data_IF_710498576878
#
_entry.id   IF_710498576878
#
_cell.length_a   1.000
_cell.length_b   1.000
_cell.length_c   1.000
_cell.angle_alpha   90.00
_cell.angle_beta   90.00
_cell.angle_gamma   90.00
#
_symmetry.space_group_name_H-M   'P 1'
#
loop_
_entity.id
_entity.type
_entity.pdbx_description
1 polymer ?
#
# COMPACT_ATOMS: atom_id res chain seq x y z
N UNK A 1 -11.83 -9.82 18.13
CA UNK A 1 -11.97 -8.72 16.65
C UNK A 1 -12.89 -8.86 16.21
N UNK A 2 -13.77 -7.97 15.56
CA UNK A 2 -15.24 -8.41 14.55
C UNK A 2 -14.42 -8.86 13.40
N UNK A 3 -15.33 -9.49 12.83
CA UNK A 3 -14.66 -10.36 11.61
C UNK A 3 -14.76 -9.62 10.49
N UNK A 4 -15.36 -8.47 10.30
CA UNK A 4 -15.42 -7.48 9.13
C UNK A 4 -14.11 -6.67 9.44
N UNK A 5 -13.65 -6.55 10.71
CA UNK A 5 -12.66 -5.13 10.71
C UNK A 5 -11.28 -5.98 10.42
N UNK A 6 -10.99 -7.23 10.96
CA UNK A 6 -10.05 -7.80 10.04
C UNK A 6 -9.68 -8.32 8.81
N UNK A 7 -11.01 -8.30 7.87
CA UNK A 7 -10.72 -8.63 6.44
C UNK A 7 -11.05 -7.20 5.81
N UNK A 8 -10.96 -5.78 6.76
CA UNK A 8 -10.66 -4.72 6.33
C UNK A 8 -9.31 -4.24 6.52
N UNK A 9 -8.10 -4.74 7.29
CA UNK A 9 -7.23 -4.49 7.79
C UNK A 9 -6.18 -5.77 6.99
N UNK A 10 -6.72 -6.83 6.35
CA UNK A 10 -6.06 -7.47 6.01
C UNK A 10 -6.21 -6.84 4.65
N UNK A 11 -7.06 -6.13 3.53
CA UNK A 11 -7.60 -5.76 2.51
C UNK A 11 -6.25 -4.52 2.28
N UNK A 12 -5.88 -3.83 3.70
CA UNK A 12 -4.93 -2.83 3.48
C UNK A 12 -3.77 -3.23 3.81
N UNK A 13 -3.00 -4.07 4.43
CA UNK A 13 -2.12 -5.25 4.13
C UNK A 13 -1.69 -5.78 2.74
N UNK A 14 -2.95 -5.90 2.06
CA UNK A 14 -2.74 -6.80 0.61
C UNK A 14 -2.28 -5.14 -0.33
N UNK A 15 -2.64 -4.27 0.09
CA UNK A 15 -2.44 -2.72 -0.47
C UNK A 15 -0.89 -2.38 -0.30
N UNK A 16 -0.89 -2.27 1.08
CA UNK A 16 0.53 -2.08 1.24
C UNK A 16 1.43 -2.57 1.25
N UNK A 17 1.62 -4.43 0.91
CA UNK A 17 2.79 -4.83 0.29
C UNK A 17 2.94 -4.70 -1.69
N UNK A 18 1.71 -4.73 -2.13
CA UNK A 18 1.69 -4.05 -3.52
C UNK A 18 2.53 -3.22 -3.97
N UNK A 19 2.22 -2.07 -3.16
CA UNK A 19 2.54 -0.71 -3.50
C UNK A 19 4.57 -0.74 -2.72
N UNK A 20 4.50 -1.60 -1.79
CA UNK A 20 6.40 -1.68 -1.59
C UNK A 20 6.57 -2.63 -2.61
N UNK A 21 6.38 -3.71 -3.11
CA UNK A 21 6.41 -4.28 -4.34
C UNK A 21 6.73 -3.30 -5.42
N UNK A 22 6.18 -2.70 -5.94
CA UNK A 22 6.11 -2.13 -6.38
C UNK A 22 7.32 -0.54 -6.76
N UNK A 23 7.70 -0.50 -5.40
CA UNK A 23 8.78 0.36 -5.25
C UNK A 23 10.38 -0.33 -5.24
N UNK A 24 10.30 -1.63 -4.89
CA UNK A 24 11.18 -2.49 -5.12
C UNK A 24 11.57 -2.67 -6.27
N UNK A 25 10.86 -3.19 -7.12
CA UNK A 25 10.67 -3.28 -8.98
C UNK A 25 11.28 -1.96 -9.66
N UNK A 26 10.90 -1.01 -9.02
CA UNK A 26 11.11 0.34 -9.47
C UNK A 26 12.57 0.41 -8.93
N UNK A 27 12.84 0.41 -7.65
CA UNK A 27 14.63 0.16 -7.94
C UNK A 27 15.92 -0.61 -8.40
N UNK A 28 15.24 -2.17 -9.07
CA UNK A 28 15.98 -3.05 -9.49
C UNK A 28 15.76 -2.54 -10.76
N UNK A 29 14.67 -2.38 -11.67
CA UNK A 29 14.78 -2.12 -12.90
C UNK A 29 15.29 -0.35 -13.57
N UNK A 30 15.41 -0.14 -12.44
CA UNK A 30 16.00 1.48 -12.32
C UNK A 30 17.45 1.61 -13.71
N UNK A 31 18.43 0.74 -13.65
CA UNK A 31 19.47 0.41 -15.15
C UNK A 31 19.10 0.22 -16.87
N UNK A 32 17.64 -0.63 -16.71
CA UNK A 32 17.11 -1.23 -17.65
C UNK A 32 15.84 -1.60 -18.83
N UNK A 33 15.24 -0.44 -17.89
CA UNK A 33 13.66 -0.53 -19.00
C UNK A 33 13.35 0.70 -19.13
N UNK A 34 12.42 1.05 -19.88
CA UNK A 34 11.48 1.86 -20.73
C UNK A 34 10.55 2.98 -19.86
N UNK A 35 10.12 4.26 -19.43
CA UNK A 35 9.67 4.58 -18.71
C UNK A 35 8.07 4.15 -18.37
N UNK A 36 7.60 3.04 -19.37
CA UNK A 36 6.09 3.01 -19.87
C UNK A 36 5.53 1.40 -18.84
N UNK A 37 6.27 0.78 -18.36
CA UNK A 37 5.76 -0.69 -17.56
C UNK A 37 5.50 -0.71 -15.85
N UNK A 38 6.33 0.29 -15.51
CA UNK A 38 6.46 0.17 -14.21
C UNK A 38 5.27 1.12 -13.42
N UNK A 39 4.99 0.62 -12.26
CA UNK A 39 3.61 1.60 -11.56
C UNK A 39 4.60 2.55 -11.21
N UNK A 40 4.07 4.24 -11.31
CA UNK A 40 4.89 5.21 -10.78
C UNK A 40 5.38 4.82 -9.56
N UNK A 41 6.30 5.55 -8.81
CA UNK A 41 6.98 6.18 -7.67
C UNK A 41 6.14 6.71 -7.18
N UNK A 42 5.18 7.39 -7.41
CA UNK A 42 4.73 8.77 -6.80
C UNK A 42 3.16 7.67 -6.09
N UNK A 43 2.94 7.20 -6.93
CA UNK A 43 1.52 6.47 -7.01
C UNK A 43 1.41 5.20 -6.10
N UNK A 44 2.78 4.64 -5.92
CA UNK A 44 3.06 3.78 -4.54
C UNK A 44 3.53 4.33 -3.59
N UNK A 45 4.20 5.38 -3.95
CA UNK A 45 4.31 6.47 -2.45
C UNK A 45 2.93 6.97 -1.71
N UNK A 46 2.34 7.14 -2.77
CA UNK A 46 0.89 8.16 -2.02
C UNK A 46 -0.01 6.61 -1.51
N UNK A 47 -0.38 5.65 -1.93
CA UNK A 47 -0.79 4.47 -2.07
C UNK A 47 0.13 4.20 -0.41
N UNK A 48 1.18 3.32 0.09
CA UNK A 48 1.50 3.65 1.35
C UNK A 48 1.08 5.07 2.09
N UNK A 49 0.88 5.88 2.17
CA UNK A 49 0.38 7.34 2.94
C UNK A 49 -0.96 6.80 3.35
N UNK A 50 -1.84 6.61 2.01
CA UNK A 50 -3.22 6.29 2.81
C UNK A 50 -3.18 5.12 3.16
N UNK A 51 -2.56 4.12 3.15
CA UNK A 51 -2.30 2.73 4.02
C UNK A 51 -2.68 2.86 5.72
N UNK A 52 -1.61 4.15 5.74
CA UNK A 52 -1.10 4.29 7.10
C UNK A 52 -2.66 5.23 7.50
N UNK A 53 -3.31 6.07 6.81
CA UNK A 53 -4.37 6.83 7.31
C UNK A 53 -5.66 6.16 7.46
N UNK A 54 -5.55 4.81 6.42
CA UNK A 54 -6.64 3.87 6.97
C UNK A 54 -6.75 3.33 8.32
N UNK A 55 -5.89 2.69 8.30
CA UNK A 55 -5.66 2.52 9.64
C UNK A 55 -5.41 3.06 10.82
N UNK A 56 -4.86 4.09 10.64
CA UNK A 56 -5.39 5.14 11.92
C UNK A 56 -6.58 5.38 12.10
N UNK A 57 -7.25 5.88 10.73
CA UNK A 57 -8.91 6.05 10.60
C UNK A 57 -9.46 5.05 11.26
N UNK A 58 -9.87 3.61 11.09
CA UNK A 58 -9.92 2.65 11.59
C UNK A 58 -10.51 2.92 13.07
N UNK A 59 -8.72 2.67 13.72
CA UNK A 59 -8.55 2.68 15.02
C UNK A 59 -9.62 4.21 16.01
N UNK A 60 -9.10 4.85 14.87
CA UNK A 60 -9.88 5.98 15.93
C UNK A 60 -11.64 5.58 15.65
N UNK A 61 -12.02 4.68 14.90
CA UNK A 61 -13.53 4.64 14.78
C UNK A 61 -14.08 3.50 15.15
N UNK A 62 -13.03 2.38 15.38
CA UNK A 62 -13.76 1.11 15.84
C UNK A 62 -12.79 0.79 17.11
N UNK A 63 -11.84 1.42 16.88
CA UNK A 63 -10.87 0.91 18.03
C UNK A 63 -11.70 1.67 19.71
N UNK A 64 -11.64 0.94 20.61
CA UNK A 64 -11.73 1.43 22.43
C UNK A 64 -10.71 2.03 22.65
#
# INVERSE_FOLDING_TARGET
MDKKLEALYEKIARLELAAKRGLQINEEIKPHLTQGQVISVEYCNATLKHCALFRRWINECLGS
#
